data_IF_104164872858
#
_entry.id   IF_104164872858
#
_cell.length_a   1.000
_cell.length_b   1.000
_cell.length_c   1.000
_cell.angle_alpha   90.00
_cell.angle_beta   90.00
_cell.angle_gamma   90.00
#
_symmetry.space_group_name_H-M   'P 1'
#
loop_
_entity.id
_entity.type
_entity.pdbx_description
1 polymer ?
2 non-polymer ?
3 water ?
#
# COMPACT_ATOMS: atom_id res chain seq x y z
N UNK A 3 -0.46 27.19 -20.90
CA UNK A 3 -0.68 26.24 -21.98
C UNK A 3 0.62 25.54 -22.37
N UNK A 4 1.74 26.27 -22.22
CA UNK A 4 3.05 25.74 -22.58
C UNK A 4 3.29 24.37 -21.95
N UNK A 5 2.86 24.20 -20.70
CA UNK A 5 2.91 22.90 -20.03
C UNK A 5 1.66 22.76 -19.17
N UNK A 6 1.03 21.59 -19.28
CA UNK A 6 -0.07 21.21 -18.40
C UNK A 6 0.50 20.35 -17.27
N UNK A 7 0.26 20.78 -16.04
CA UNK A 7 0.84 20.14 -14.86
C UNK A 7 -0.27 19.44 -14.08
N UNK A 8 0.01 18.21 -13.65
CA UNK A 8 -0.88 17.46 -12.77
C UNK A 8 -0.19 17.28 -11.43
N UNK A 9 -0.84 17.75 -10.36
CA UNK A 9 -0.32 17.61 -9.00
C UNK A 9 -1.23 16.65 -8.25
N UNK A 10 -0.65 15.65 -7.61
CA UNK A 10 -1.40 14.64 -6.86
C UNK A 10 -1.01 14.75 -5.40
N UNK A 11 -1.94 15.25 -4.58
CA UNK A 11 -1.74 15.31 -3.13
C UNK A 11 -2.32 14.07 -2.47
N UNK A 12 -1.57 13.51 -1.52
CA UNK A 12 -1.98 12.26 -0.91
C UNK A 12 -1.86 12.22 0.62
N UNK A 13 -1.40 13.29 1.26
CA UNK A 13 -1.21 13.24 2.70
C UNK A 13 -2.53 13.36 3.44
N UNK A 14 -2.60 12.71 4.61
CA UNK A 14 -3.81 12.68 5.42
C UNK A 14 -3.76 13.66 6.57
N UNK A 15 -2.70 14.46 6.69
CA UNK A 15 -2.57 15.41 7.78
C UNK A 15 -3.08 16.81 7.43
N UNK A 16 -3.56 16.99 6.21
CA UNK A 16 -4.29 18.20 5.78
C UNK A 16 -3.34 19.39 5.83
N UNK A 17 -3.69 20.48 6.55
CA UNK A 17 -2.92 21.71 6.46
C UNK A 17 -1.56 21.59 7.15
N UNK A 18 -1.44 20.72 8.15
CA UNK A 18 -0.19 20.54 8.86
C UNK A 18 0.80 19.65 8.12
N UNK A 19 0.35 18.94 7.09
CA UNK A 19 1.22 18.00 6.39
C UNK A 19 2.31 18.75 5.64
N UNK A 20 3.56 18.33 5.87
CA UNK A 20 4.67 18.87 5.10
C UNK A 20 4.52 18.57 3.62
N UNK A 21 3.93 17.42 3.29
CA UNK A 21 3.73 17.06 1.88
C UNK A 21 2.81 18.06 1.19
N UNK A 22 1.72 18.45 1.84
CA UNK A 22 0.78 19.40 1.24
C UNK A 22 1.30 20.83 1.28
N UNK A 23 2.08 21.19 2.31
CA UNK A 23 2.70 22.50 2.34
C UNK A 23 3.69 22.65 1.18
N UNK A 24 4.55 21.65 0.98
CA UNK A 24 5.50 21.70 -0.12
C UNK A 24 4.82 21.54 -1.47
N UNK A 25 3.68 20.84 -1.51
CA UNK A 25 2.92 20.74 -2.75
C UNK A 25 2.32 22.08 -3.13
N UNK A 26 1.71 22.77 -2.17
CA UNK A 26 1.16 24.10 -2.43
C UNK A 26 2.26 25.09 -2.80
N UNK A 27 3.40 25.03 -2.10
CA UNK A 27 4.54 25.86 -2.48
C UNK A 27 5.01 25.53 -3.89
N UNK A 28 4.91 24.26 -4.30
CA UNK A 28 5.30 23.87 -5.64
C UNK A 28 4.35 24.43 -6.69
N UNK A 29 3.05 24.41 -6.40
CA UNK A 29 2.06 24.93 -7.33
C UNK A 29 2.23 26.44 -7.49
N UNK A 30 2.35 27.15 -6.37
CA UNK A 30 2.54 28.60 -6.41
C UNK A 30 3.86 28.96 -7.08
N UNK A 31 4.91 28.18 -6.83
CA UNK A 31 6.20 28.43 -7.48
C UNK A 31 6.10 28.21 -8.99
N UNK A 32 5.41 27.15 -9.41
CA UNK A 32 5.32 26.84 -10.83
C UNK A 32 4.50 27.86 -11.59
N UNK A 33 3.37 28.29 -11.02
CA UNK A 33 2.56 29.30 -11.70
C UNK A 33 3.20 30.68 -11.59
N UNK A 34 4.08 30.88 -10.60
CA UNK A 34 4.85 32.10 -10.53
C UNK A 34 5.93 32.13 -11.60
N UNK A 35 6.56 30.98 -11.89
CA UNK A 35 7.64 30.94 -12.87
C UNK A 35 7.10 30.83 -14.30
N UNK A 36 5.99 30.10 -14.49
CA UNK A 36 5.38 29.92 -15.80
C UNK A 36 3.91 30.32 -15.69
N UNK A 37 3.66 31.63 -15.78
CA UNK A 37 2.31 32.16 -15.57
C UNK A 37 1.31 31.65 -16.59
N UNK A 38 1.76 31.10 -17.70
CA UNK A 38 0.87 30.60 -18.73
C UNK A 38 0.51 29.14 -18.56
N UNK A 39 1.33 28.40 -17.81
CA UNK A 39 1.06 26.99 -17.58
C UNK A 39 -0.25 26.81 -16.81
N UNK A 40 -0.94 25.72 -17.11
CA UNK A 40 -2.21 25.38 -16.46
C UNK A 40 -1.99 24.19 -15.53
N UNK A 41 -2.35 24.36 -14.27
CA UNK A 41 -2.09 23.39 -13.21
C UNK A 41 -3.41 22.82 -12.72
N UNK A 42 -3.51 21.49 -12.73
CA UNK A 42 -4.65 20.77 -12.17
C UNK A 42 -4.18 20.06 -10.91
N UNK A 43 -4.87 20.28 -9.81
CA UNK A 43 -4.50 19.71 -8.52
C UNK A 43 -5.61 18.77 -8.07
N UNK A 44 -5.27 17.49 -7.95
CA UNK A 44 -6.17 16.48 -7.41
C UNK A 44 -5.67 16.07 -6.02
N UNK A 45 -6.54 16.19 -5.03
CA UNK A 45 -6.24 15.83 -3.66
C UNK A 45 -6.86 14.47 -3.36
N UNK A 46 -6.02 13.43 -3.29
CA UNK A 46 -6.51 12.08 -3.07
C UNK A 46 -7.00 11.85 -1.65
N UNK A 47 -6.74 12.78 -0.73
CA UNK A 47 -7.28 12.67 0.63
C UNK A 47 -8.60 13.42 0.77
N UNK A 48 -8.70 14.61 0.19
CA UNK A 48 -9.94 15.38 0.26
C UNK A 48 -11.09 14.64 -0.44
N UNK A 49 -10.83 14.16 -1.65
CA UNK A 49 -11.79 13.34 -2.41
C UNK A 49 -11.17 11.97 -2.63
N UNK A 50 -11.37 11.02 -1.71
CA UNK A 50 -10.66 9.75 -1.79
C UNK A 50 -11.11 8.88 -2.95
N UNK A 51 -10.22 7.99 -3.36
CA UNK A 51 -10.50 6.97 -4.37
C UNK A 51 -10.95 5.71 -3.64
N UNK A 52 -11.98 5.01 -4.12
CA UNK A 52 -12.39 3.78 -3.43
C UNK A 52 -11.34 2.68 -3.55
N UNK A 53 -11.32 1.82 -2.52
CA UNK A 53 -10.36 0.72 -2.50
C UNK A 53 -10.76 -0.34 -3.53
N UNK A 54 -9.76 -0.92 -4.18
CA UNK A 54 -9.98 -1.98 -5.16
C UNK A 54 -10.51 -3.22 -4.45
N UNK A 55 -11.77 -3.54 -4.70
CA UNK A 55 -12.43 -4.73 -4.18
C UNK A 55 -12.46 -5.83 -5.24
N UNK A 56 -12.86 -7.02 -4.81
CA UNK A 56 -13.09 -8.10 -5.76
C UNK A 56 -14.20 -7.78 -6.74
N UNK A 57 -15.16 -6.95 -6.33
CA UNK A 57 -16.18 -6.49 -7.26
C UNK A 57 -15.61 -5.48 -8.25
N UNK A 58 -14.91 -4.46 -7.74
CA UNK A 58 -14.35 -3.45 -8.62
C UNK A 58 -13.29 -4.04 -9.56
N UNK A 59 -12.60 -5.09 -9.14
CA UNK A 59 -11.53 -5.63 -9.99
C UNK A 59 -12.09 -6.24 -11.27
N UNK A 60 -13.38 -6.60 -11.28
CA UNK A 60 -14.00 -7.09 -12.50
C UNK A 60 -14.41 -6.01 -13.47
N UNK A 61 -14.61 -4.78 -12.99
CA UNK A 61 -14.99 -3.68 -13.87
C UNK A 61 -13.83 -3.21 -14.73
N UNK A 62 -12.60 -3.37 -14.25
CA UNK A 62 -11.42 -2.87 -14.93
C UNK A 62 -10.86 -3.86 -15.95
N UNK A 63 -11.64 -4.87 -16.33
CA UNK A 63 -11.27 -5.84 -17.32
C UNK A 63 -12.46 -6.07 -18.27
N UNK A 64 -12.21 -6.56 -19.49
CA UNK A 64 -13.28 -6.87 -20.44
C UNK A 64 -14.40 -7.74 -19.87
N UNK A 66 -17.77 -8.93 -20.13
CA UNK A 66 -18.42 -10.21 -20.39
C UNK A 66 -19.82 -10.30 -19.82
N UNK A 67 -19.94 -10.16 -18.51
CA UNK A 67 -21.21 -10.26 -17.81
C UNK A 67 -21.78 -8.86 -17.54
N UNK A 68 -22.86 -8.80 -16.79
CA UNK A 68 -23.52 -7.54 -16.47
C UNK A 68 -22.72 -6.79 -15.41
N UNK A 69 -22.49 -5.50 -15.64
CA UNK A 69 -21.77 -4.65 -14.70
C UNK A 69 -22.73 -4.09 -13.66
N UNK A 70 -22.40 -4.27 -12.39
CA UNK A 70 -23.16 -3.66 -11.31
C UNK A 70 -22.95 -2.15 -11.34
N UNK A 71 -23.88 -1.38 -10.77
CA UNK A 71 -23.69 0.09 -10.71
C UNK A 71 -22.36 0.50 -10.08
N UNK A 72 -21.97 -0.14 -8.99
CA UNK A 72 -20.67 0.15 -8.36
C UNK A 72 -19.54 -0.07 -9.34
N UNK A 73 -19.62 -1.14 -10.13
CA UNK A 73 -18.60 -1.43 -11.13
C UNK A 73 -18.60 -0.40 -12.26
N UNK A 74 -19.78 0.11 -12.63
CA UNK A 74 -19.84 1.16 -13.64
C UNK A 74 -19.20 2.45 -13.12
N UNK A 75 -19.52 2.82 -11.88
CA UNK A 75 -18.90 4.00 -11.27
C UNK A 75 -17.38 3.83 -11.21
N UNK A 76 -16.92 2.66 -10.81
CA UNK A 76 -15.47 2.43 -10.70
C UNK A 76 -14.79 2.52 -12.06
N UNK A 77 -15.41 1.93 -13.09
CA UNK A 77 -14.82 2.00 -14.43
C UNK A 77 -14.80 3.42 -14.96
N UNK A 78 -15.90 4.16 -14.74
CA UNK A 78 -15.96 5.55 -15.18
C UNK A 78 -14.89 6.41 -14.50
N UNK A 79 -14.78 6.29 -13.18
CA UNK A 79 -13.74 7.02 -12.46
C UNK A 79 -12.35 6.63 -12.95
N UNK A 80 -12.14 5.34 -13.23
CA UNK A 80 -10.85 4.91 -13.76
C UNK A 80 -10.53 5.60 -15.08
N UNK A 81 -11.48 5.63 -16.01
CA UNK A 81 -11.25 6.30 -17.28
C UNK A 81 -11.03 7.80 -17.08
N UNK A 82 -11.67 8.40 -16.07
CA UNK A 82 -11.46 9.81 -15.79
C UNK A 82 -10.04 10.06 -15.30
N UNK A 83 -9.53 9.20 -14.41
CA UNK A 83 -8.18 9.37 -13.90
C UNK A 83 -7.14 9.13 -14.99
N UNK A 84 -7.36 8.10 -15.82
CA UNK A 84 -6.42 7.81 -16.89
C UNK A 84 -6.42 8.93 -17.93
N UNK A 85 -7.60 9.45 -18.27
CA UNK A 85 -7.69 10.54 -19.23
C UNK A 85 -7.02 11.80 -18.71
N UNK A 86 -7.30 12.14 -17.44
CA UNK A 86 -6.64 13.29 -16.83
C UNK A 86 -5.13 13.12 -16.79
N UNK A 87 -4.67 11.90 -16.52
CA UNK A 87 -3.24 11.63 -16.49
C UNK A 87 -2.61 11.82 -17.87
N UNK A 88 -3.26 11.29 -18.91
CA UNK A 88 -2.71 11.42 -20.26
C UNK A 88 -2.72 12.86 -20.76
N UNK A 89 -3.63 13.69 -20.25
CA UNK A 89 -3.78 15.05 -20.74
C UNK A 89 -2.69 15.99 -20.24
N UNK A 90 -2.02 15.64 -19.15
CA UNK A 90 -0.97 16.49 -18.57
C UNK A 90 0.41 15.97 -18.93
N UNK A 91 1.38 16.90 -19.02
CA UNK A 91 2.74 16.59 -19.43
C UNK A 91 3.70 16.46 -18.26
N UNK A 92 3.49 17.21 -17.18
CA UNK A 92 4.27 17.11 -15.96
C UNK A 92 3.38 16.51 -14.88
N UNK A 93 3.87 15.47 -14.21
CA UNK A 93 3.11 14.74 -13.20
C UNK A 93 3.83 14.91 -11.87
N UNK A 94 3.24 15.70 -10.97
CA UNK A 94 3.81 15.93 -9.64
C UNK A 94 3.07 15.05 -8.64
N UNK A 95 3.80 14.16 -7.98
CA UNK A 95 3.23 13.22 -7.01
C UNK A 95 3.82 13.54 -5.65
N UNK A 96 2.95 13.67 -4.65
CA UNK A 96 3.35 13.90 -3.27
C UNK A 96 3.13 12.59 -2.52
N UNK A 97 4.21 11.87 -2.23
CA UNK A 97 4.15 10.54 -1.64
C UNK A 97 4.98 10.48 -0.36
N UNK A 98 4.46 11.01 0.74
CA UNK A 98 5.10 10.79 2.04
C UNK A 98 5.05 9.31 2.42
N UNK A 99 5.87 8.94 3.38
CA UNK A 99 6.04 7.55 3.78
C UNK A 99 5.21 7.28 5.02
N UNK A 100 4.26 6.36 4.91
CA UNK A 100 3.41 5.95 6.02
C UNK A 100 3.72 4.49 6.33
N UNK A 101 4.36 4.25 7.48
CA UNK A 101 4.77 2.91 7.89
C UNK A 101 5.44 2.17 6.72
N UNK A 102 6.50 2.77 6.19
CA UNK A 102 7.36 2.17 5.18
C UNK A 102 6.64 1.90 3.86
N UNK A 103 5.53 2.60 3.60
CA UNK A 103 4.80 2.47 2.36
C UNK A 103 4.23 3.82 1.98
N UNK A 104 3.73 3.93 0.75
CA UNK A 104 3.09 5.15 0.28
C UNK A 104 1.71 5.26 0.95
N UNK A 105 1.09 6.44 0.99
CA UNK A 105 -0.25 6.52 1.56
C UNK A 105 -1.24 5.66 0.79
N UNK A 106 -2.26 5.18 1.50
CA UNK A 106 -3.24 4.30 0.88
C UNK A 106 -4.05 5.02 -0.20
N UNK A 107 -4.19 6.34 -0.09
CA UNK A 107 -4.90 7.11 -1.10
C UNK A 107 -4.17 7.04 -2.44
N UNK A 108 -2.87 7.35 -2.43
CA UNK A 108 -2.07 7.22 -3.64
C UNK A 108 -2.10 5.79 -4.17
N UNK A 109 -2.05 4.81 -3.27
CA UNK A 109 -2.06 3.42 -3.69
C UNK A 109 -3.36 3.07 -4.43
N UNK A 110 -4.50 3.56 -3.92
CA UNK A 110 -5.76 3.34 -4.61
C UNK A 110 -5.78 4.01 -5.97
N UNK A 111 -5.21 5.23 -6.06
CA UNK A 111 -5.05 5.87 -7.36
C UNK A 111 -4.27 4.98 -8.33
N UNK A 112 -3.14 4.43 -7.86
CA UNK A 112 -2.32 3.56 -8.69
C UNK A 112 -3.11 2.33 -9.15
N UNK A 113 -3.80 1.67 -8.22
CA UNK A 113 -4.59 0.50 -8.58
C UNK A 113 -5.71 0.85 -9.54
N UNK A 114 -6.16 2.10 -9.58
CA UNK A 114 -7.21 2.48 -10.51
C UNK A 114 -6.69 2.91 -11.87
N UNK A 115 -5.42 3.32 -11.98
CA UNK A 115 -4.88 3.73 -13.28
C UNK A 115 -4.08 2.63 -13.98
N UNK A 116 -3.83 1.50 -13.33
CA UNK A 116 -3.05 0.41 -13.93
C UNK A 116 -4.02 -0.58 -14.54
N UNK A 117 -4.22 -0.48 -15.86
CA UNK A 117 -5.20 -1.30 -16.56
C UNK A 117 -4.60 -1.87 -17.83
N UNK A 118 -4.68 -3.18 -17.98
CA UNK A 118 -4.13 -3.85 -19.15
C UNK A 118 -4.85 -3.38 -20.42
N UNK A 119 -4.07 -3.10 -21.46
CA UNK A 119 -4.61 -2.61 -22.70
C UNK A 119 -4.97 -1.14 -22.72
N UNK A 120 -4.78 -0.42 -21.61
CA UNK A 120 -5.12 0.99 -21.53
C UNK A 120 -3.87 1.79 -21.19
N UNK A 121 -3.24 1.48 -20.06
CA UNK A 121 -2.00 2.14 -19.67
C UNK A 121 -0.77 1.26 -19.84
N UNK A 122 -0.95 -0.01 -20.19
CA UNK A 122 0.17 -0.88 -20.56
C UNK A 122 -0.36 -2.04 -21.39
N UNK A 123 0.46 -2.49 -22.33
CA UNK A 123 0.12 -3.58 -23.23
C UNK A 123 1.23 -4.62 -23.19
N UNK A 124 0.92 -5.80 -23.69
CA UNK A 124 1.92 -6.86 -23.81
C UNK A 124 2.37 -6.97 -25.26
N UNK A 125 3.68 -7.15 -25.45
CA UNK A 125 4.31 -7.19 -26.76
C UNK A 125 4.97 -8.54 -26.97
N UNK A 126 5.43 -8.76 -28.21
CA UNK A 126 6.34 -9.87 -28.50
C UNK A 126 7.59 -9.79 -27.64
N UNK A 127 8.04 -8.57 -27.33
CA UNK A 127 9.20 -8.37 -26.47
C UNK A 127 8.85 -8.38 -24.99
N UNK A 128 7.59 -8.16 -24.62
CA UNK A 128 7.19 -8.11 -23.24
C UNK A 128 6.31 -6.90 -22.95
N UNK A 129 5.95 -6.70 -21.69
CA UNK A 129 5.07 -5.57 -21.36
C UNK A 129 5.72 -4.24 -21.66
N UNK A 130 4.87 -3.26 -22.00
CA UNK A 130 5.30 -1.92 -22.33
C UNK A 130 4.24 -0.93 -21.83
N UNK A 131 4.69 0.20 -21.28
CA UNK A 131 3.77 1.22 -20.83
C UNK A 131 3.24 2.08 -21.95
N UNK A 132 2.11 2.73 -21.69
CA UNK A 132 1.43 3.53 -22.69
C UNK A 132 1.21 4.98 -22.28
N UNK A 133 1.70 5.38 -21.10
CA UNK A 133 1.64 6.78 -20.66
C UNK A 133 2.99 7.38 -21.04
N UNK A 134 3.08 7.92 -22.25
CA UNK A 134 4.34 8.33 -22.84
C UNK A 134 4.52 9.85 -22.79
N UNK A 135 5.77 10.27 -22.91
CA UNK A 135 6.10 11.69 -22.97
C UNK A 135 5.78 12.46 -21.70
N UNK A 136 5.92 11.84 -20.54
CA UNK A 136 5.57 12.45 -19.27
C UNK A 136 6.81 12.67 -18.42
N UNK A 137 6.85 13.81 -17.74
CA UNK A 137 7.92 14.14 -16.80
C UNK A 137 7.35 14.13 -15.40
N UNK A 138 7.71 13.13 -14.61
CA UNK A 138 7.21 12.99 -13.24
C UNK A 138 8.22 13.51 -12.23
N UNK A 139 7.70 14.11 -11.16
CA UNK A 139 8.49 14.58 -10.03
C UNK A 139 7.83 14.10 -8.76
N UNK A 140 8.60 13.53 -7.85
CA UNK A 140 8.08 12.85 -6.66
C UNK A 140 8.53 13.60 -5.42
N UNK A 141 7.56 14.00 -4.60
CA UNK A 141 7.82 14.62 -3.30
C UNK A 141 7.64 13.53 -2.24
N UNK A 142 8.74 13.12 -1.62
CA UNK A 142 8.71 12.01 -0.68
C UNK A 142 9.63 12.31 0.50
N UNK A 143 9.59 11.41 1.48
CA UNK A 143 10.41 11.52 2.67
C UNK A 143 11.75 10.81 2.44
N UNK A 144 12.60 10.83 3.46
CA UNK A 144 13.92 10.20 3.39
C UNK A 144 14.26 9.65 4.76
N UNK A 145 14.54 8.35 4.83
CA UNK A 145 14.88 7.72 6.10
C UNK A 145 16.36 7.77 6.41
N UNK A 151 19.41 -1.32 8.45
CA UNK A 151 18.99 -2.21 7.37
C UNK A 151 18.35 -1.43 6.23
N UNK A 152 17.32 -2.01 5.62
CA UNK A 152 16.62 -1.31 4.53
C UNK A 152 15.94 -0.05 5.03
N UNK A 153 15.87 0.96 4.17
CA UNK A 153 15.39 2.27 4.58
C UNK A 153 14.17 2.70 3.78
N UNK A 154 14.39 3.40 2.67
CA UNK A 154 13.28 3.85 1.82
C UNK A 154 13.02 2.79 0.77
N UNK A 155 11.87 2.13 0.88
CA UNK A 155 11.44 1.18 -0.13
C UNK A 155 10.50 1.80 -1.15
N UNK A 156 10.01 3.00 -0.89
CA UNK A 156 9.03 3.63 -1.77
C UNK A 156 9.67 4.17 -3.05
N UNK A 157 10.97 4.43 -3.06
CA UNK A 157 11.63 4.98 -4.24
C UNK A 157 11.72 3.91 -5.34
N UNK A 158 12.26 2.71 -5.08
CA UNK A 158 12.24 1.69 -6.14
C UNK A 158 10.84 1.24 -6.51
N UNK A 159 9.90 1.29 -5.57
CA UNK A 159 8.52 0.95 -5.87
C UNK A 159 7.90 1.94 -6.86
N UNK A 160 8.04 3.24 -6.57
CA UNK A 160 7.49 4.25 -7.46
C UNK A 160 8.19 4.22 -8.81
N UNK A 161 9.51 4.06 -8.82
CA UNK A 161 10.25 3.92 -10.07
C UNK A 161 9.73 2.74 -10.88
N UNK A 162 9.45 1.62 -10.20
CA UNK A 162 9.02 0.41 -10.89
C UNK A 162 7.61 0.56 -11.45
N UNK A 163 6.65 0.99 -10.61
CA UNK A 163 5.28 1.12 -11.07
C UNK A 163 5.16 2.18 -12.16
N UNK A 164 5.71 3.37 -11.91
CA UNK A 164 5.62 4.44 -12.90
C UNK A 164 6.30 4.02 -14.19
N UNK A 165 7.45 3.38 -14.11
CA UNK A 165 8.10 2.88 -15.32
C UNK A 165 7.25 1.86 -16.04
N UNK A 166 6.46 1.07 -15.29
CA UNK A 166 5.66 0.02 -15.90
C UNK A 166 4.57 0.60 -16.80
N UNK A 167 4.01 1.75 -16.43
CA UNK A 167 2.94 2.34 -17.22
C UNK A 167 3.54 3.33 -18.21
N UNK A 168 4.87 3.38 -18.29
CA UNK A 168 5.55 4.12 -19.33
C UNK A 168 6.19 5.42 -18.90
N UNK A 169 6.12 5.79 -17.62
CA UNK A 169 6.70 7.05 -17.15
C UNK A 169 8.13 6.73 -16.71
N UNK A 170 9.08 6.98 -17.60
CA UNK A 170 10.48 6.67 -17.36
C UNK A 170 11.24 7.84 -16.74
N UNK A 171 10.93 9.07 -17.15
CA UNK A 171 11.59 10.27 -16.64
C UNK A 171 10.97 10.62 -15.29
N UNK A 172 11.62 10.19 -14.21
CA UNK A 172 11.11 10.38 -12.86
C UNK A 172 12.20 11.01 -12.02
N UNK A 173 11.86 12.12 -11.36
CA UNK A 173 12.78 12.85 -10.50
C UNK A 173 12.24 12.83 -9.07
N UNK A 174 13.09 12.47 -8.12
CA UNK A 174 12.70 12.37 -6.72
C UNK A 174 13.21 13.58 -5.95
N UNK A 175 12.34 14.17 -5.14
CA UNK A 175 12.68 15.30 -4.28
C UNK A 175 12.36 14.90 -2.85
N UNK A 176 13.40 14.85 -2.02
CA UNK A 176 13.28 14.45 -0.62
C UNK A 176 13.21 15.68 0.27
N UNK A 177 12.30 15.65 1.24
CA UNK A 177 12.08 16.79 2.11
C UNK A 177 11.55 16.30 3.45
N UNK A 178 11.19 17.24 4.32
CA UNK A 178 10.67 16.94 5.65
C UNK A 178 9.63 17.96 6.08
N UNK A 179 9.73 19.18 5.58
CA UNK A 179 8.84 20.25 5.96
C UNK A 179 9.03 21.53 5.16
N UNK A 192 12.62 25.82 4.08
CA UNK A 192 13.87 26.51 3.82
C UNK A 192 14.66 25.80 2.73
N UNK A 193 15.42 24.77 3.11
CA UNK A 193 16.14 23.95 2.15
C UNK A 193 15.18 23.32 1.15
N UNK A 194 14.21 22.56 1.66
CA UNK A 194 13.23 21.88 0.81
C UNK A 194 12.61 22.82 -0.21
N UNK A 195 12.26 24.04 0.22
CA UNK A 195 11.66 25.00 -0.70
C UNK A 195 12.67 25.48 -1.74
N UNK A 196 13.95 25.58 -1.36
CA UNK A 196 14.98 25.92 -2.34
C UNK A 196 15.12 24.82 -3.40
N UNK A 197 15.22 23.56 -2.98
CA UNK A 197 15.33 22.48 -3.96
C UNK A 197 14.11 22.42 -4.85
N UNK A 198 12.91 22.62 -4.27
CA UNK A 198 11.71 22.66 -5.10
C UNK A 198 11.76 23.80 -6.10
N UNK A 199 12.28 24.96 -5.70
CA UNK A 199 12.41 26.07 -6.63
C UNK A 199 13.38 25.73 -7.75
N UNK A 200 14.44 24.97 -7.45
CA UNK A 200 15.35 24.54 -8.50
C UNK A 200 14.67 23.55 -9.44
N UNK A 201 13.84 22.67 -8.89
CA UNK A 201 13.10 21.72 -9.73
C UNK A 201 12.15 22.47 -10.66
N UNK A 202 11.45 23.47 -10.13
CA UNK A 202 10.53 24.26 -10.94
C UNK A 202 11.29 25.00 -12.04
N UNK A 203 12.45 25.60 -11.68
CA UNK A 203 13.25 26.30 -12.66
C UNK A 203 13.95 25.36 -13.64
N UNK A 204 14.13 24.09 -13.26
CA UNK A 204 14.77 23.12 -14.12
C UNK A 204 13.92 22.83 -15.35
N UNK B 3 -0.42 -27.15 26.64
CA UNK B 3 0.73 -26.76 25.83
C UNK B 3 0.35 -26.67 24.36
N UNK B 4 -0.71 -25.90 24.08
CA UNK B 4 -1.21 -25.71 22.72
C UNK B 4 -0.62 -24.45 22.10
N UNK B 5 -0.68 -24.40 20.78
CA UNK B 5 -0.27 -23.23 20.02
C UNK B 5 -1.50 -22.59 19.37
N UNK B 6 -1.51 -21.26 19.33
CA UNK B 6 -2.56 -20.50 18.67
C UNK B 6 -2.00 -19.92 17.38
N UNK B 7 -2.68 -20.20 16.27
CA UNK B 7 -2.25 -19.79 14.95
C UNK B 7 -3.27 -18.81 14.39
N UNK B 8 -2.80 -17.65 13.95
CA UNK B 8 -3.64 -16.66 13.27
C UNK B 8 -3.31 -16.66 11.79
N UNK B 9 -4.33 -16.81 10.95
CA UNK B 9 -4.18 -16.77 9.50
C UNK B 9 -4.88 -15.54 8.96
N UNK B 10 -4.16 -14.74 8.19
CA UNK B 10 -4.64 -13.48 7.66
C UNK B 10 -4.71 -13.57 6.14
N UNK B 11 -5.92 -13.58 5.60
CA UNK B 11 -6.15 -13.57 4.16
C UNK B 11 -6.42 -12.14 3.70
N UNK B 12 -5.75 -11.74 2.62
CA UNK B 12 -5.92 -10.40 2.09
C UNK B 12 -6.28 -10.34 0.62
N UNK B 13 -6.27 -11.47 -0.09
CA UNK B 13 -6.57 -11.44 -1.52
C UNK B 13 -8.03 -11.07 -1.77
N UNK B 14 -8.25 -10.30 -2.84
CA UNK B 14 -9.60 -9.86 -3.19
C UNK B 14 -10.29 -10.80 -4.18
N UNK B 15 -9.62 -11.86 -4.60
CA UNK B 15 -10.23 -12.84 -5.50
C UNK B 15 -10.93 -13.97 -4.76
N UNK B 16 -10.93 -13.94 -3.42
CA UNK B 16 -11.76 -14.79 -2.56
C UNK B 16 -11.35 -16.25 -2.79
N UNK B 17 -12.30 -17.17 -2.99
CA UNK B 17 -11.98 -18.58 -3.15
C UNK B 17 -11.20 -18.85 -4.44
N UNK B 18 -11.18 -17.89 -5.36
CA UNK B 18 -10.42 -18.01 -6.60
C UNK B 18 -8.94 -17.77 -6.43
N UNK B 19 -8.50 -17.26 -5.29
CA UNK B 19 -7.11 -16.90 -5.09
C UNK B 19 -6.25 -18.13 -4.83
N UNK B 20 -5.09 -18.18 -5.51
CA UNK B 20 -4.11 -19.22 -5.20
C UNK B 20 -3.57 -19.05 -3.79
N UNK B 21 -3.38 -17.80 -3.36
CA UNK B 21 -2.89 -17.54 -2.01
C UNK B 21 -3.89 -17.98 -0.96
N UNK B 22 -5.18 -17.76 -1.21
CA UNK B 22 -6.20 -18.20 -0.26
C UNK B 22 -6.38 -19.70 -0.29
N UNK B 23 -6.23 -20.32 -1.48
CA UNK B 23 -6.22 -21.78 -1.56
C UNK B 23 -5.09 -22.36 -0.72
N UNK B 24 -3.89 -21.79 -0.85
CA UNK B 24 -2.76 -22.25 -0.05
C UNK B 24 -2.95 -21.96 1.43
N UNK B 25 -3.64 -20.88 1.77
CA UNK B 25 -3.91 -20.59 3.18
C UNK B 25 -4.88 -21.59 3.77
N UNK B 26 -5.95 -21.93 3.04
CA UNK B 26 -6.88 -22.93 3.52
C UNK B 26 -6.22 -24.30 3.62
N UNK B 27 -5.43 -24.67 2.61
CA UNK B 27 -4.67 -25.92 2.71
C UNK B 27 -3.74 -25.89 3.92
N UNK B 28 -3.16 -24.72 4.21
CA UNK B 28 -2.32 -24.58 5.40
C UNK B 28 -3.12 -24.83 6.67
N UNK B 29 -4.36 -24.33 6.72
CA UNK B 29 -5.21 -24.54 7.87
C UNK B 29 -5.53 -26.02 8.05
N UNK B 30 -5.95 -26.67 6.97
CA UNK B 30 -6.26 -28.10 7.04
C UNK B 30 -5.03 -28.91 7.45
N UNK B 31 -3.87 -28.57 6.90
CA UNK B 31 -2.66 -29.32 7.21
C UNK B 31 -2.25 -29.14 8.67
N UNK B 32 -2.33 -27.91 9.19
CA UNK B 32 -1.95 -27.68 10.58
C UNK B 32 -2.96 -28.29 11.54
N UNK B 33 -4.24 -28.22 11.20
CA UNK B 33 -5.26 -28.87 12.04
C UNK B 33 -5.05 -30.37 12.08
N UNK B 34 -4.66 -30.98 10.95
CA UNK B 34 -4.41 -32.41 10.94
C UNK B 34 -3.15 -32.75 11.72
N UNK B 35 -2.10 -31.93 11.60
CA UNK B 35 -0.83 -32.24 12.23
C UNK B 35 -0.89 -32.02 13.74
N UNK B 36 -1.51 -30.93 14.18
CA UNK B 36 -1.58 -30.57 15.59
C UNK B 36 -3.06 -30.43 15.98
N UNK B 37 -3.70 -31.58 16.21
CA UNK B 37 -5.15 -31.61 16.45
C UNK B 37 -5.57 -30.77 17.64
N UNK B 38 -4.67 -30.50 18.58
CA UNK B 38 -4.99 -29.67 19.73
C UNK B 38 -4.86 -28.18 19.52
N UNK B 39 -4.19 -27.76 18.45
CA UNK B 39 -3.94 -26.34 18.22
C UNK B 39 -5.24 -25.60 17.91
N UNK B 40 -5.22 -24.29 18.14
CA UNK B 40 -6.38 -23.42 17.97
C UNK B 40 -6.08 -22.44 16.83
N UNK B 41 -6.88 -22.50 15.77
CA UNK B 41 -6.61 -21.76 14.54
C UNK B 41 -7.70 -20.71 14.34
N UNK B 42 -7.28 -19.46 14.16
CA UNK B 42 -8.18 -18.35 13.90
C UNK B 42 -7.87 -17.78 12.51
N UNK B 43 -8.89 -17.66 11.68
CA UNK B 43 -8.75 -17.19 10.31
C UNK B 43 -9.50 -15.88 10.18
N UNK B 44 -8.78 -14.81 9.83
CA UNK B 44 -9.37 -13.51 9.55
C UNK B 44 -9.21 -13.21 8.07
N UNK B 45 -10.32 -12.92 7.40
CA UNK B 45 -10.31 -12.56 5.99
C UNK B 45 -10.43 -11.05 5.89
N UNK B 46 -9.32 -10.40 5.52
CA UNK B 46 -9.29 -8.94 5.41
C UNK B 46 -10.06 -8.43 4.20
N UNK B 47 -10.41 -9.30 3.25
CA UNK B 47 -11.22 -8.90 2.10
C UNK B 47 -12.71 -9.08 2.37
N UNK B 48 -13.09 -10.23 2.95
CA UNK B 48 -14.49 -10.47 3.26
C UNK B 48 -15.00 -9.49 4.32
N UNK B 49 -14.18 -9.21 5.33
CA UNK B 49 -14.47 -8.20 6.36
C UNK B 49 -13.36 -7.16 6.29
N UNK B 50 -13.55 -6.09 5.53
CA UNK B 50 -12.45 -5.17 5.27
C UNK B 50 -12.07 -4.34 6.49
N UNK B 51 -10.85 -3.84 6.46
CA UNK B 51 -10.35 -2.92 7.49
C UNK B 51 -10.45 -1.51 6.92
N UNK B 52 -10.89 -0.52 7.70
CA UNK B 52 -10.99 0.85 7.19
C UNK B 52 -9.65 1.39 6.71
N UNK B 53 -9.74 2.41 5.88
CA UNK B 53 -8.56 3.06 5.32
C UNK B 53 -8.01 4.06 6.34
N UNK B 54 -6.69 4.12 6.44
CA UNK B 54 -6.02 5.07 7.33
C UNK B 54 -6.21 6.48 6.79
N UNK B 55 -7.07 7.26 7.42
CA UNK B 55 -7.30 8.66 7.07
C UNK B 55 -6.92 9.54 8.25
N UNK B 56 -7.12 10.85 8.08
CA UNK B 56 -6.75 11.79 9.13
C UNK B 56 -7.51 11.54 10.43
N UNK B 57 -8.81 11.26 10.32
CA UNK B 57 -9.62 10.98 11.51
C UNK B 57 -9.15 9.70 12.20
N UNK B 58 -8.78 8.67 11.43
CA UNK B 58 -8.22 7.47 12.02
C UNK B 58 -6.93 7.75 12.75
N UNK B 59 -6.04 8.54 12.13
CA UNK B 59 -4.79 8.94 12.78
C UNK B 59 -5.07 9.67 14.08
N UNK B 60 -6.12 10.50 14.09
CA UNK B 60 -6.52 11.14 15.34
C UNK B 60 -6.98 10.13 16.38
N UNK B 61 -7.70 9.09 15.94
CA UNK B 61 -8.21 8.08 16.86
C UNK B 61 -7.09 7.25 17.47
N UNK B 62 -6.01 7.00 16.72
CA UNK B 62 -4.94 6.14 17.19
C UNK B 62 -3.82 6.91 17.89
N UNK B 63 -4.06 8.16 18.27
CA UNK B 63 -3.03 8.95 18.92
C UNK B 63 -2.80 8.49 20.35
N UNK B 64 -1.57 8.60 20.86
CA UNK B 64 -1.32 8.27 22.27
C UNK B 64 -2.17 9.08 23.23
N UNK B 65 -2.44 10.35 22.93
CA UNK B 65 -3.28 11.17 23.79
C UNK B 65 -4.76 10.89 23.56
N UNK B 68 -10.15 14.30 23.21
CA UNK B 68 -11.52 14.06 22.78
C UNK B 68 -11.56 13.14 21.57
N UNK B 69 -12.53 12.23 21.55
CA UNK B 69 -12.67 11.26 20.47
C UNK B 69 -14.13 11.18 20.05
N UNK B 70 -14.37 11.28 18.74
CA UNK B 70 -15.72 11.16 18.22
C UNK B 70 -16.18 9.70 18.32
N UNK B 71 -17.49 9.46 18.18
CA UNK B 71 -17.96 8.06 18.09
C UNK B 71 -17.27 7.26 17.00
N UNK B 72 -17.10 7.86 15.82
CA UNK B 72 -16.37 7.17 14.75
C UNK B 72 -14.96 6.80 15.18
N UNK B 73 -14.25 7.76 15.78
CA UNK B 73 -12.89 7.49 16.24
C UNK B 73 -12.86 6.47 17.37
N UNK B 74 -13.90 6.42 18.21
CA UNK B 74 -13.96 5.39 19.24
C UNK B 74 -14.17 4.01 18.62
N UNK B 75 -15.00 3.92 17.59
CA UNK B 75 -15.19 2.65 16.90
C UNK B 75 -13.90 2.18 16.24
N UNK B 76 -13.22 3.11 15.56
CA UNK B 76 -11.96 2.76 14.90
C UNK B 76 -10.90 2.34 15.90
N UNK B 77 -10.76 3.10 16.99
CA UNK B 77 -9.79 2.75 18.02
C UNK B 77 -10.11 1.39 18.64
N UNK B 78 -11.38 1.13 18.93
CA UNK B 78 -11.77 -0.17 19.45
C UNK B 78 -11.39 -1.28 18.48
N UNK B 79 -11.60 -1.07 17.18
CA UNK B 79 -11.21 -2.07 16.19
C UNK B 79 -9.70 -2.30 16.19
N UNK B 80 -8.93 -1.22 16.29
CA UNK B 80 -7.47 -1.34 16.34
C UNK B 80 -7.04 -2.16 17.55
N UNK B 81 -7.61 -1.88 18.72
CA UNK B 81 -7.30 -2.68 19.90
C UNK B 81 -7.70 -4.14 19.73
N UNK B 82 -8.80 -4.40 19.01
CA UNK B 82 -9.19 -5.77 18.71
C UNK B 82 -8.13 -6.47 17.88
N UNK B 83 -7.67 -5.84 16.80
CA UNK B 83 -6.66 -6.45 15.94
C UNK B 83 -5.36 -6.67 16.69
N UNK B 84 -4.95 -5.70 17.52
CA UNK B 84 -3.69 -5.84 18.24
C UNK B 84 -3.79 -6.96 19.28
N UNK B 85 -4.90 -7.03 20.01
CA UNK B 85 -5.06 -8.09 21.00
C UNK B 85 -5.07 -9.46 20.34
N UNK B 86 -5.78 -9.59 19.22
CA UNK B 86 -5.78 -10.86 18.50
C UNK B 86 -4.39 -11.22 18.01
N UNK B 87 -3.64 -10.24 17.51
CA UNK B 87 -2.28 -10.51 17.04
C UNK B 87 -1.38 -10.96 18.17
N UNK B 88 -1.42 -10.26 19.31
CA UNK B 88 -0.59 -10.64 20.45
C UNK B 88 -1.03 -11.97 21.07
N UNK B 89 -2.28 -12.37 20.87
CA UNK B 89 -2.76 -13.60 21.50
C UNK B 89 -2.21 -14.85 20.81
N UNK B 90 -1.86 -14.76 19.53
CA UNK B 90 -1.48 -15.93 18.74
C UNK B 90 0.03 -16.13 18.70
N UNK B 91 0.44 -17.39 18.67
CA UNK B 91 1.85 -17.76 18.65
C UNK B 91 2.42 -17.82 17.25
N UNK B 92 1.65 -18.34 16.28
CA UNK B 92 2.07 -18.45 14.90
C UNK B 92 1.23 -17.49 14.06
N UNK B 93 1.89 -16.68 13.23
CA UNK B 93 1.24 -15.66 12.43
C UNK B 93 1.43 -16.03 10.97
N UNK B 94 0.35 -16.39 10.30
CA UNK B 94 0.38 -16.73 8.87
C UNK B 94 -0.29 -15.60 8.11
N UNK B 95 0.46 -14.98 7.20
CA UNK B 95 0.00 -13.83 6.43
C UNK B 95 0.07 -14.18 4.95
N UNK B 96 -1.08 -14.13 4.28
CA UNK B 96 -1.14 -14.31 2.83
C UNK B 96 -1.05 -12.94 2.18
N UNK B 97 0.08 -12.65 1.56
CA UNK B 97 0.35 -11.34 0.95
C UNK B 97 0.76 -11.53 -0.51
N UNK B 98 -0.19 -11.75 -1.41
CA UNK B 98 0.11 -11.70 -2.84
C UNK B 98 0.40 -10.27 -3.27
N UNK B 99 0.96 -10.14 -4.48
CA UNK B 99 1.46 -8.86 -4.97
C UNK B 99 0.47 -8.26 -5.95
N UNK B 100 -0.04 -7.07 -5.62
CA UNK B 100 -0.95 -6.33 -6.48
C UNK B 100 -0.24 -5.05 -6.92
N UNK B 101 0.08 -4.97 -8.22
CA UNK B 101 0.77 -3.81 -8.78
C UNK B 101 2.03 -3.48 -7.97
N UNK B 102 2.85 -4.50 -7.76
CA UNK B 102 4.16 -4.37 -7.11
C UNK B 102 4.03 -3.92 -5.65
N UNK B 103 2.90 -4.22 -5.01
CA UNK B 103 2.72 -3.94 -3.59
C UNK B 103 1.76 -4.95 -3.00
N UNK B 104 1.66 -4.96 -1.68
CA UNK B 104 0.79 -5.87 -0.95
C UNK B 104 -0.66 -5.47 -1.19
N UNK B 105 -1.65 -6.32 -0.90
CA UNK B 105 -3.04 -5.90 -1.07
C UNK B 105 -3.40 -4.79 -0.11
N UNK B 106 -4.24 -3.85 -0.59
CA UNK B 106 -4.64 -2.71 0.22
C UNK B 106 -5.27 -3.15 1.54
N UNK B 107 -5.97 -4.29 1.55
CA UNK B 107 -6.61 -4.78 2.77
C UNK B 107 -5.57 -5.03 3.87
N UNK B 108 -4.51 -5.78 3.53
CA UNK B 108 -3.46 -6.05 4.50
C UNK B 108 -2.74 -4.78 4.89
N UNK B 109 -2.63 -3.82 3.96
CA UNK B 109 -2.01 -2.54 4.28
C UNK B 109 -2.82 -1.79 5.32
N UNK B 110 -4.15 -1.84 5.22
CA UNK B 110 -5.00 -1.25 6.25
C UNK B 110 -4.78 -1.95 7.58
N UNK B 111 -4.76 -3.28 7.57
CA UNK B 111 -4.43 -4.04 8.78
C UNK B 111 -3.14 -3.53 9.43
N UNK B 112 -2.09 -3.35 8.62
CA UNK B 112 -0.82 -2.89 9.14
C UNK B 112 -0.93 -1.48 9.71
N UNK B 113 -1.60 -0.58 9.00
CA UNK B 113 -1.75 0.78 9.49
C UNK B 113 -2.57 0.84 10.77
N UNK B 114 -3.40 -0.17 11.03
CA UNK B 114 -4.18 -0.20 12.26
C UNK B 114 -3.49 -0.93 13.41
N UNK B 115 -2.48 -1.75 13.13
CA UNK B 115 -1.77 -2.44 14.21
C UNK B 115 -0.46 -1.76 14.60
N UNK B 116 -0.02 -0.73 13.88
CA UNK B 116 1.25 -0.07 14.17
C UNK B 116 0.95 1.23 14.93
N UNK B 117 1.07 1.16 16.27
CA UNK B 117 0.73 2.28 17.13
C UNK B 117 1.78 2.45 18.21
N UNK B 118 2.31 3.67 18.33
CA UNK B 118 3.37 3.95 19.30
C UNK B 118 2.89 3.71 20.72
N UNK B 119 3.73 3.03 21.51
CA UNK B 119 3.41 2.72 22.88
C UNK B 119 2.60 1.47 23.08
N UNK B 120 2.11 0.85 22.01
CA UNK B 120 1.31 -0.36 22.10
C UNK B 120 2.04 -1.48 21.38
N UNK B 121 2.34 -1.27 20.11
CA UNK B 121 2.99 -2.28 19.31
C UNK B 121 4.48 -2.02 19.12
N UNK B 122 4.95 -0.80 19.45
CA UNK B 122 6.37 -0.51 19.55
C UNK B 122 6.55 0.64 20.53
N UNK B 123 7.78 0.81 21.01
CA UNK B 123 8.10 1.88 21.93
C UNK B 123 9.43 2.51 21.54
N UNK B 124 9.67 3.72 22.06
CA UNK B 124 10.94 4.40 21.87
C UNK B 124 11.79 4.25 23.12
N UNK B 125 13.05 3.89 22.92
CA UNK B 125 14.00 3.66 24.01
C UNK B 125 15.20 4.58 23.81
N UNK B 126 15.96 4.79 24.88
CA UNK B 126 17.23 5.50 24.77
C UNK B 126 18.15 4.85 23.75
N UNK B 127 18.03 3.54 23.56
CA UNK B 127 18.76 2.83 22.52
C UNK B 127 18.06 2.89 21.16
N UNK B 128 16.80 3.30 21.12
CA UNK B 128 16.07 3.40 19.88
C UNK B 128 14.72 2.72 19.95
N UNK B 129 13.99 2.70 18.83
CA UNK B 129 12.68 2.03 18.82
C UNK B 129 12.85 0.51 18.91
N UNK B 130 11.90 -0.11 19.59
CA UNK B 130 11.84 -1.57 19.69
C UNK B 130 10.39 -2.02 19.63
N UNK B 131 10.17 -3.19 19.04
CA UNK B 131 8.84 -3.74 18.95
C UNK B 131 8.37 -4.38 20.25
N UNK B 132 7.05 -4.54 20.35
CA UNK B 132 6.44 -5.12 21.54
C UNK B 132 5.59 -6.34 21.24
N UNK B 133 5.55 -6.78 20.00
CA UNK B 133 4.89 -8.04 19.62
C UNK B 133 6.00 -9.07 19.55
N UNK B 134 6.27 -9.71 20.68
CA UNK B 134 7.45 -10.56 20.85
C UNK B 134 7.06 -12.04 20.90
N UNK B 135 8.01 -12.88 20.50
CA UNK B 135 7.81 -14.32 20.59
C UNK B 135 6.91 -14.91 19.53
N UNK B 136 6.84 -14.30 18.35
CA UNK B 136 5.98 -14.76 17.27
C UNK B 136 6.81 -15.39 16.16
N UNK B 137 6.27 -16.43 15.55
CA UNK B 137 6.84 -17.05 14.36
C UNK B 137 5.91 -16.72 13.19
N UNK B 138 6.42 -15.97 12.23
CA UNK B 138 5.62 -15.49 11.11
C UNK B 138 5.95 -16.28 9.85
N UNK B 139 4.91 -16.63 9.10
CA UNK B 139 5.04 -17.32 7.82
C UNK B 139 4.27 -16.52 6.78
N UNK B 140 4.91 -16.20 5.67
CA UNK B 140 4.36 -15.32 4.66
C UNK B 140 4.09 -16.10 3.38
N UNK B 141 2.83 -16.14 2.96
CA UNK B 141 2.44 -16.69 1.67
C UNK B 141 2.45 -15.56 0.65
N UNK B 142 3.41 -15.59 -0.27
CA UNK B 142 3.54 -14.53 -1.26
C UNK B 142 3.88 -15.15 -2.61
N UNK B 143 3.89 -14.30 -3.64
CA UNK B 143 4.29 -14.70 -4.97
C UNK B 143 5.78 -14.41 -5.18
N UNK B 144 6.31 -14.83 -6.31
CA UNK B 144 7.73 -14.68 -6.61
C UNK B 144 7.90 -14.02 -7.97
N UNK B 145 8.49 -12.83 -7.98
CA UNK B 145 8.77 -12.12 -9.22
C UNK B 145 9.98 -11.20 -9.05
N UNK B 151 16.85 -5.30 -12.22
CA UNK B 151 15.70 -4.59 -11.66
C UNK B 151 14.65 -5.53 -11.05
N UNK B 152 14.78 -5.86 -9.77
CA UNK B 152 13.83 -6.81 -9.16
C UNK B 152 12.51 -6.14 -8.82
N UNK B 153 11.43 -6.89 -9.04
CA UNK B 153 10.09 -6.46 -8.66
C UNK B 153 9.60 -7.11 -7.37
N UNK B 154 10.44 -7.91 -6.71
CA UNK B 154 10.07 -8.56 -5.46
C UNK B 154 10.50 -7.71 -4.27
N UNK B 155 9.94 -6.50 -4.21
CA UNK B 155 10.20 -5.57 -3.12
C UNK B 155 9.27 -5.78 -1.94
N UNK B 156 8.33 -6.72 -2.04
CA UNK B 156 7.40 -6.97 -0.94
C UNK B 156 8.10 -7.64 0.23
N UNK B 157 9.12 -8.44 -0.04
CA UNK B 157 9.82 -9.17 1.02
C UNK B 157 10.56 -8.22 1.94
N UNK B 158 11.39 -7.27 1.46
CA UNK B 158 12.02 -6.34 2.39
C UNK B 158 11.03 -5.45 3.12
N UNK B 159 9.90 -5.12 2.48
CA UNK B 159 8.88 -4.31 3.13
C UNK B 159 8.24 -5.06 4.30
N UNK B 160 7.87 -6.32 4.07
CA UNK B 160 7.24 -7.11 5.14
C UNK B 160 8.23 -7.43 6.24
N UNK B 161 9.47 -7.77 5.88
CA UNK B 161 10.49 -8.02 6.90
C UNK B 161 10.74 -6.78 7.74
N UNK B 162 10.81 -5.61 7.09
CA UNK B 162 11.06 -4.37 7.81
C UNK B 162 9.90 -4.00 8.71
N UNK B 163 8.68 -4.01 8.17
CA UNK B 163 7.50 -3.64 8.96
C UNK B 163 7.30 -4.59 10.13
N UNK B 164 7.24 -5.90 9.85
CA UNK B 164 7.03 -6.87 10.92
C UNK B 164 8.15 -6.79 11.95
N UNK B 165 9.40 -6.67 11.50
CA UNK B 165 10.51 -6.54 12.43
C UNK B 165 10.38 -5.30 13.30
N UNK B 166 9.81 -4.22 12.76
CA UNK B 166 9.68 -2.99 13.53
C UNK B 166 8.77 -3.18 14.74
N UNK B 167 7.71 -3.99 14.60
CA UNK B 167 6.79 -4.20 15.71
C UNK B 167 7.22 -5.42 16.50
N UNK B 168 8.40 -5.96 16.19
CA UNK B 168 9.01 -6.99 17.01
C UNK B 168 8.97 -8.39 16.44
N UNK B 169 8.39 -8.60 15.26
CA UNK B 169 8.29 -9.94 14.68
C UNK B 169 9.54 -10.15 13.83
N UNK B 170 10.56 -10.77 14.44
CA UNK B 170 11.83 -11.02 13.79
C UNK B 170 11.85 -12.32 13.02
N UNK B 171 11.24 -13.37 13.58
CA UNK B 171 11.24 -14.72 13.00
C UNK B 171 10.21 -14.76 11.87
N UNK B 172 10.66 -14.51 10.64
CA UNK B 172 9.80 -14.45 9.47
C UNK B 172 10.34 -15.38 8.40
N UNK B 173 9.54 -16.37 8.01
CA UNK B 173 9.86 -17.23 6.89
C UNK B 173 8.95 -16.90 5.72
N UNK B 174 9.53 -16.82 4.53
CA UNK B 174 8.79 -16.55 3.31
C UNK B 174 8.68 -17.84 2.50
N UNK B 175 7.46 -18.17 2.10
CA UNK B 175 7.22 -19.27 1.18
C UNK B 175 6.58 -18.69 -0.08
N UNK B 176 7.15 -19.03 -1.23
CA UNK B 176 6.72 -18.47 -2.50
C UNK B 176 5.90 -19.49 -3.27
N UNK B 177 4.97 -18.99 -4.08
CA UNK B 177 4.00 -19.82 -4.77
C UNK B 177 4.05 -19.56 -6.27
N UNK B 178 4.00 -20.63 -7.05
CA UNK B 178 3.97 -20.54 -8.50
C UNK B 178 3.32 -21.78 -9.10
N UNK B 192 0.82 -28.02 -5.58
CA UNK B 192 1.67 -29.21 -5.61
C UNK B 192 2.99 -28.96 -4.89
N UNK B 193 3.90 -28.25 -5.57
CA UNK B 193 5.19 -27.93 -4.98
C UNK B 193 5.03 -26.98 -3.79
N UNK B 194 4.19 -25.96 -3.95
CA UNK B 194 3.95 -25.02 -2.86
C UNK B 194 3.31 -25.73 -1.66
N UNK B 195 2.48 -26.75 -1.92
CA UNK B 195 1.81 -27.44 -0.82
C UNK B 195 2.75 -28.43 -0.14
N UNK B 196 3.72 -28.97 -0.88
CA UNK B 196 4.78 -29.74 -0.25
C UNK B 196 5.65 -28.85 0.64
N UNK B 197 5.93 -27.63 0.18
CA UNK B 197 6.67 -26.68 1.01
C UNK B 197 5.88 -26.32 2.26
N UNK B 198 4.57 -26.09 2.12
CA UNK B 198 3.75 -25.78 3.29
C UNK B 198 3.65 -26.97 4.24
N UNK B 199 3.68 -28.20 3.71
CA UNK B 199 3.72 -29.37 4.59
C UNK B 199 5.04 -29.43 5.34
N UNK B 200 6.14 -29.03 4.69
CA UNK B 200 7.42 -28.94 5.39
C UNK B 200 7.36 -27.88 6.48
N UNK B 201 6.68 -26.76 6.21
CA UNK B 201 6.58 -25.71 7.22
C UNK B 201 5.75 -26.19 8.40
N UNK B 202 4.63 -26.85 8.14
CA UNK B 202 3.78 -27.33 9.23
C UNK B 202 4.48 -28.41 10.05
N UNK B 203 5.26 -29.26 9.37
CA UNK B 203 5.96 -30.33 10.07
C UNK B 203 7.13 -29.83 10.90
N UNK B 204 7.72 -28.69 10.55
CA UNK B 204 8.88 -28.17 11.27
C UNK B 204 8.53 -27.80 12.70
#
# INVERSE_FOLDING_TARGET
SNAMSKVLVLKSSILATSSQSNQLADFFVEQWQAAHAGDQITVRDLAAQPIPVLDGELVGALRPSGTALTPRQQEALALSDELIAELQANDVIVIAAPMYNFNIPTQLKNYFDMIARAGVTFRYTEKGPEGLVTGKRAIILTSRGGIHKDTPTDLVVPYLRLFLGFIGITDVEFVFAEGIAYGPEVATKAQADAKTLLAQVVAA
SNAMSKVLVLKSSILATSSQSNQLADFFVEQWQAAHAGDQITVRDLAAQPIPVLDGELVGALRPSGTALTPRQQEALALSDELIAELQANDVIVIAAPMYNFNIPTQLKNYFDMIARAGVTFRYTEKGPEGLVTGKRAIILTSRGGIHKDTPTDLVVPYLRLFLGFIGITDVEFVFAEGIAYGPEVATKAQADAKTLLAQVVAA
#
